data_IF_015308153788
#
_entry.id   IF_015308153788
#
_cell.length_a   1.000
_cell.length_b   1.000
_cell.length_c   1.000
_cell.angle_alpha   90.00
_cell.angle_beta   90.00
_cell.angle_gamma   90.00
#
_symmetry.space_group_name_H-M   'P 1'
#
loop_
_entity.id
_entity.type
_entity.pdbx_description
1 polymer ?
#
# COMPACT_ATOMS: atom_id res chain seq x y z
N UNK A 1 -0.09 -12.41 -0.09
CA UNK A 1 -0.97 -11.47 -0.32
C UNK A 1 -0.72 -11.00 -2.15
N UNK A 2 0.49 -10.65 -2.27
CA UNK A 2 1.22 -10.07 -3.85
C UNK A 2 1.02 -11.49 -4.58
N UNK A 3 1.94 -12.13 -4.14
CA UNK A 3 1.50 -13.74 -5.51
C UNK A 3 0.53 -13.72 -5.76
N UNK A 4 -0.69 -14.14 -4.66
CA UNK A 4 -1.88 -14.47 -5.65
C UNK A 4 -2.78 -13.37 -6.34
N UNK A 5 -2.91 -11.92 -5.54
CA UNK A 5 -2.51 -10.88 -6.14
C UNK A 5 -2.04 -11.10 -8.37
N UNK A 6 -1.23 -11.13 -8.40
CA UNK A 6 -0.28 -11.30 -9.33
C UNK A 6 -0.83 -12.22 -10.17
N UNK A 7 -1.09 -13.24 -9.56
CA UNK A 7 -1.94 -14.84 -10.06
C UNK A 7 -3.04 -14.39 -11.10
N UNK A 8 -3.65 -13.46 -10.00
CA UNK A 8 -5.31 -12.88 -10.49
C UNK A 8 -4.81 -12.15 -11.63
N UNK A 9 -4.01 -10.81 -11.52
CA UNK A 9 -3.90 -9.99 -12.65
C UNK A 9 -3.67 -11.13 -13.99
N UNK A 10 -2.41 -11.89 -13.75
CA UNK A 10 -2.03 -12.52 -15.21
C UNK A 10 -3.24 -13.62 -15.95
N UNK A 11 -4.14 -13.99 -15.08
CA UNK A 11 -5.15 -14.52 -15.73
C UNK A 11 -6.06 -13.64 -16.25
N UNK A 12 -6.68 -12.81 -16.11
CA UNK A 12 -6.99 -10.99 -16.68
C UNK A 12 -5.97 -11.03 -17.68
N UNK A 13 -5.15 -11.47 -17.93
CA UNK A 13 -3.99 -11.06 -19.43
C UNK A 13 -2.99 -9.75 -19.00
N UNK A 14 -3.32 -9.18 -17.71
CA UNK A 14 -2.14 -8.70 -16.85
C UNK A 14 -1.18 -9.01 -17.42
N UNK A 15 0.22 -7.80 -17.93
CA UNK A 15 1.34 -7.94 -18.28
C UNK A 15 2.04 -7.59 -16.90
N UNK A 16 3.73 -8.14 -16.43
CA UNK A 16 4.49 -7.70 -15.24
C UNK A 16 4.95 -6.41 -15.65
N UNK A 17 5.23 -5.94 -16.56
CA UNK A 17 5.63 -4.70 -16.80
C UNK A 17 4.85 -3.40 -16.60
N UNK A 18 3.63 -3.94 -17.12
CA UNK A 18 2.74 -3.10 -16.81
C UNK A 18 2.00 -2.43 -15.46
N UNK A 19 2.64 -3.06 -14.13
CA UNK A 19 1.95 -3.18 -12.78
C UNK A 19 3.23 -2.12 -12.01
N UNK A 20 2.35 -1.32 -11.04
CA UNK A 20 2.57 -0.51 -10.09
C UNK A 20 2.02 -0.64 -9.30
N UNK A 21 2.69 -0.23 -8.05
CA UNK A 21 1.51 -0.14 -6.49
C UNK A 21 1.99 1.20 -5.95
N UNK A 22 0.95 1.08 -5.02
CA UNK A 22 0.64 2.62 -4.29
C UNK A 22 0.23 1.74 -2.81
N UNK A 23 1.01 2.35 -2.14
CA UNK A 23 0.73 1.85 -0.05
C UNK A 23 0.30 2.69 0.32
N UNK A 24 -0.38 2.27 1.48
CA UNK A 24 -1.06 3.08 2.69
C UNK A 24 -1.54 2.02 3.53
N UNK A 25 -1.44 3.01 4.80
CA UNK A 25 -1.66 2.03 6.16
C UNK A 25 -0.57 1.82 6.96
N UNK A 26 -0.68 1.25 7.92
CA UNK A 26 0.51 0.76 8.84
C UNK A 26 0.55 1.89 9.90
N UNK A 27 -0.81 2.57 10.35
CA UNK A 27 -0.49 3.03 11.34
C UNK A 27 -0.49 2.48 12.84
N UNK A 28 0.56 3.55 13.91
CA UNK A 28 0.22 2.73 14.85
C UNK A 28 -0.78 3.34 15.85
N UNK A 29 -2.21 2.69 15.53
CA UNK A 29 -3.40 3.90 16.18
C UNK A 29 -3.60 3.32 17.94
N UNK A 30 -2.70 2.31 18.56
CA UNK A 30 -2.83 2.20 20.06
C UNK A 30 -1.69 2.33 20.68
N UNK A 31 -0.75 3.51 20.34
CA UNK A 31 0.18 4.11 21.04
C UNK A 31 1.31 3.39 22.32
N UNK A 32 1.19 1.68 21.11
CA UNK A 32 2.23 1.27 22.31
C UNK A 32 3.69 0.96 21.54
N UNK A 33 4.29 1.81 22.72
CA UNK A 33 5.89 1.73 22.67
C UNK A 33 6.45 0.23 22.56
N UNK A 34 5.99 -0.78 22.17
CA UNK A 34 6.70 -2.15 22.40
C UNK A 34 7.08 -2.29 20.94
N UNK A 35 7.85 -3.62 21.29
CA UNK A 35 9.11 -4.02 20.29
C UNK A 35 8.22 -4.51 18.38
N UNK A 36 6.82 -4.44 19.03
CA UNK A 36 5.91 -5.10 17.85
C UNK A 36 5.40 -3.76 16.95
N UNK A 37 5.79 -3.22 15.74
CA UNK A 37 5.62 -2.10 15.40
C UNK A 37 5.37 -3.23 13.42
N UNK A 38 4.24 -3.80 14.08
CA UNK A 38 3.82 -4.72 12.55
C UNK A 38 3.04 -4.15 11.93
N UNK A 39 2.50 -2.95 11.80
CA UNK A 39 2.61 -1.59 10.80
C UNK A 39 3.87 -1.42 9.68
N UNK A 40 5.03 -1.16 10.58
CA UNK A 40 6.39 -1.24 9.94
C UNK A 40 7.10 -2.36 9.32
N UNK A 41 6.66 -3.32 10.13
CA UNK A 41 7.16 -4.60 9.79
C UNK A 41 6.35 -5.22 8.19
N UNK A 42 5.27 -5.13 7.90
CA UNK A 42 4.60 -5.45 6.87
C UNK A 42 5.00 -4.80 6.01
N UNK A 43 4.75 -2.60 5.91
CA UNK A 43 5.05 -2.03 5.37
C UNK A 43 6.53 -2.49 4.77
N UNK A 44 7.97 -2.76 5.20
CA UNK A 44 9.22 -3.54 4.92
C UNK A 44 8.97 -4.65 4.33
N UNK A 45 8.14 -5.56 4.28
CA UNK A 45 7.94 -6.71 4.09
C UNK A 45 7.29 -6.42 2.39
N UNK A 46 6.27 -5.75 2.74
CA UNK A 46 5.68 -5.48 1.20
C UNK A 46 6.57 -4.77 0.07
N UNK A 47 7.64 -3.81 0.92
CA UNK A 47 8.26 -3.08 -0.52
C UNK A 47 9.56 -4.17 -0.86
N UNK A 48 10.47 -5.32 0.34
CA UNK A 48 11.26 -5.95 -0.59
C UNK A 48 10.31 -7.41 -1.58
N UNK A 49 8.36 -7.24 -1.13
CA UNK A 49 8.47 -8.51 -2.24
C UNK A 49 8.16 -7.74 -3.15
N UNK A 50 7.81 -6.54 -3.41
CA UNK A 50 7.58 -5.77 -4.84
C UNK A 50 9.07 -5.38 -5.15
N UNK A 51 9.91 -4.95 -4.68
CA UNK A 51 11.12 -4.36 -5.42
C UNK A 51 11.81 -6.19 -5.87
N UNK A 52 11.17 -7.02 -5.39
CA UNK A 52 12.15 -8.96 -5.72
C UNK A 52 11.17 -8.79 -7.23
N UNK A 53 10.05 -8.76 -7.22
CA UNK A 53 9.43 -8.53 -8.27
C UNK A 53 9.51 -7.43 -9.39
N UNK A 54 10.37 -6.75 -9.56
CA UNK A 54 10.74 -5.12 -10.31
C UNK A 54 9.31 -4.38 -10.25
N UNK A 55 8.53 -4.79 -9.50
CA UNK A 55 7.28 -3.74 -9.43
C UNK A 55 7.54 -1.85 -8.43
N UNK A 56 7.19 -1.19 -9.54
CA UNK A 56 7.92 0.20 -8.57
C UNK A 56 6.81 0.58 -7.59
N UNK A 57 6.84 1.26 -6.64
CA UNK A 57 5.93 1.97 -5.76
C UNK A 57 6.05 3.79 -6.26
N UNK A 58 4.56 3.56 -6.60
CA UNK A 58 4.51 5.12 -7.27
C UNK A 58 3.78 5.94 -6.56
N UNK A 59 3.61 6.13 -5.14
CA UNK A 59 2.81 6.74 -4.17
C UNK A 59 2.96 5.94 -2.89
N UNK A 60 3.06 6.28 -1.81
CA UNK A 60 3.09 6.32 -0.22
C UNK A 60 2.58 6.69 0.26
N UNK A 61 1.30 6.50 1.73
CA UNK A 61 0.88 7.08 2.90
C UNK A 61 1.37 5.83 3.79
N UNK A 62 2.06 5.61 4.48
CA UNK A 62 2.59 4.88 5.99
C UNK A 62 2.86 5.28 6.36
N UNK A 63 2.58 4.74 8.00
CA UNK A 63 3.25 4.79 9.14
C UNK A 63 2.02 6.10 9.70
N UNK A 64 2.42 7.14 10.95
CA UNK A 64 1.27 7.47 11.93
C UNK A 64 0.46 7.12 12.46
N UNK A 65 -0.18 7.51 13.45
CA UNK A 65 -0.90 7.37 14.70
C UNK A 65 -2.36 7.32 14.26
N UNK A 66 -3.07 7.72 13.16
CA UNK A 66 -4.44 7.74 12.82
C UNK A 66 -4.67 6.54 11.91
N UNK A 67 -6.19 6.09 11.83
CA UNK A 67 -6.60 5.35 10.85
C UNK A 67 -6.99 6.34 9.71
N UNK A 68 -7.07 5.82 8.69
CA UNK A 68 -7.41 6.16 7.30
C UNK A 68 -8.17 5.30 6.51
N UNK A 69 -8.69 5.60 5.44
CA UNK A 69 -9.97 5.38 4.31
C UNK A 69 -8.77 5.13 3.32
N UNK A 70 -9.18 4.51 2.65
CA UNK A 70 -8.20 4.25 1.18
C UNK A 70 -9.64 4.02 -0.25
N UNK A 71 -9.28 5.12 -1.12
CA UNK A 71 -10.36 4.46 -2.39
C UNK A 71 -9.59 4.65 -3.83
N UNK A 72 -9.36 3.77 -4.04
CA UNK A 72 -8.70 3.23 -5.53
C UNK A 72 -9.10 3.00 -6.64
N UNK A 73 -8.56 3.77 -7.25
CA UNK A 73 -9.19 4.00 -8.85
C UNK A 73 -8.10 3.00 -10.13
N UNK A 74 -8.29 1.80 -10.18
CA UNK A 74 -7.61 1.37 -11.10
C UNK A 74 -6.94 1.51 -12.63
N UNK A 75 -8.15 2.00 -13.08
CA UNK A 75 -8.52 2.61 -14.47
C UNK A 75 -7.95 4.37 -14.49
N UNK A 76 -7.39 4.86 -13.33
CA UNK A 76 -6.20 6.28 -13.52
C UNK A 76 -5.52 5.83 -12.49
N UNK A 77 -5.28 4.88 -12.16
CA UNK A 77 -4.00 4.28 -10.96
C UNK A 77 -4.08 5.56 -9.58
N UNK A 78 -5.06 6.70 -9.60
CA UNK A 78 -5.34 7.17 -8.46
C UNK A 78 -5.72 6.66 -7.37
N UNK A 79 -4.57 6.97 -6.61
CA UNK A 79 -5.75 6.04 -4.86
C UNK A 79 -5.24 7.69 -3.87
N UNK A 80 -6.55 7.47 -3.03
CA UNK A 80 -7.40 8.78 -2.48
C UNK A 80 -7.08 8.14 -0.80
N UNK A 81 -6.45 8.93 0.09
CA UNK A 81 -6.31 8.47 2.00
C UNK A 81 -6.99 9.74 2.07
N UNK A 82 -8.03 9.01 3.05
CA UNK A 82 -8.19 10.04 4.39
C UNK A 82 -8.30 9.90 5.32
N UNK A 83 -7.93 10.96 6.27
CA UNK A 83 -7.67 10.81 7.89
C UNK A 83 -8.96 12.20 8.23
N UNK A 84 -9.49 11.77 9.37
CA UNK A 84 -10.57 12.43 10.24
C UNK A 84 -9.55 13.47 10.27
N UNK A 85 -10.47 14.86 10.17
CA UNK A 85 -9.80 16.19 10.33
C UNK A 85 -8.82 16.31 9.63
N UNK A 86 -8.35 16.18 8.26
CA UNK A 86 -7.35 16.45 7.24
C UNK A 86 -7.98 16.35 6.16
N UNK A 87 -7.64 17.09 5.21
CA UNK A 87 -8.07 17.26 3.57
C UNK A 87 -7.83 15.96 2.70
N UNK A 88 -8.00 15.17 2.45
CA UNK A 88 -7.47 14.14 1.46
C UNK A 88 -6.67 14.51 1.41
N UNK A 89 -5.88 13.44 0.69
CA UNK A 89 -4.58 12.73 -0.13
C UNK A 89 -4.57 11.54 -1.18
N UNK A 90 -4.10 12.38 -2.36
CA UNK A 90 -4.37 11.88 -3.28
C UNK A 90 -2.84 11.47 -3.54
N UNK A 91 -2.51 10.21 -3.59
CA UNK A 91 -1.09 9.28 -3.80
C UNK A 91 -1.32 8.45 -5.36
#
# INVERSE_FOLDING_TARGET
AIPELLRLLAAEGVGRPSLSAKLAGGANMFGGNGPIQIGAQNHQAVTQALAALNIPITGEHVGGDKGRRVSFQPSRGVMVVEIAGQPPIEI
#
